data_IF_646188404996
#
_entry.id   IF_646188404996
#
_cell.length_a   1.000
_cell.length_b   1.000
_cell.length_c   1.000
_cell.angle_alpha   90.00
_cell.angle_beta   90.00
_cell.angle_gamma   90.00
#
_symmetry.space_group_name_H-M   'P 1'
#
loop_
_entity.id
_entity.type
_entity.pdbx_description
1 polymer ?
#
# COMPACT_ATOMS: atom_id res chain seq x y z
N UNK A 1 19.07 9.45 16.67
CA UNK A 1 18.60 8.46 15.30
C UNK A 1 18.61 9.52 14.15
N UNK A 2 19.39 9.70 12.95
CA UNK A 2 19.04 10.05 12.14
C UNK A 2 18.45 9.71 10.97
N UNK A 3 17.40 10.54 10.14
CA UNK A 3 16.71 9.73 8.90
C UNK A 3 17.65 9.62 8.02
N UNK A 4 17.91 8.75 7.05
CA UNK A 4 18.60 8.33 5.95
C UNK A 4 17.73 8.62 4.99
N UNK A 5 18.20 9.88 4.61
CA UNK A 5 16.83 10.35 3.13
C UNK A 5 17.38 9.55 1.91
N UNK A 6 18.72 8.78 1.74
CA UNK A 6 18.19 7.75 0.48
C UNK A 6 17.89 6.55 0.87
N UNK A 7 18.06 6.16 1.84
CA UNK A 7 17.39 5.26 2.39
C UNK A 7 16.00 5.37 2.38
N UNK A 8 15.11 6.67 2.79
CA UNK A 8 13.72 6.73 2.92
C UNK A 8 13.39 6.44 1.14
N UNK A 9 13.99 7.61 0.26
CA UNK A 9 13.48 7.64 -1.03
C UNK A 9 13.53 5.85 -1.59
N UNK A 10 14.55 5.38 -1.20
CA UNK A 10 14.59 3.88 -2.01
C UNK A 10 12.97 3.08 -1.28
N UNK A 11 12.73 3.23 -0.47
CA UNK A 11 11.79 2.46 0.59
C UNK A 11 10.55 3.00 0.04
N UNK A 12 10.28 4.44 -0.03
CA UNK A 12 8.80 4.80 -0.70
C UNK A 12 8.82 4.28 -2.28
N UNK A 13 9.87 4.93 -2.59
CA UNK A 13 9.92 4.47 -3.99
C UNK A 13 9.63 2.75 -4.73
N UNK A 14 9.94 2.08 -3.77
CA UNK A 14 9.67 0.19 -3.76
C UNK A 14 8.52 0.42 -3.19
N UNK A 15 7.73 0.79 -2.18
CA UNK A 15 6.12 0.63 -1.51
C UNK A 15 5.51 1.40 -2.84
N UNK A 16 5.33 2.44 -3.75
CA UNK A 16 4.91 3.31 -4.74
C UNK A 16 4.65 1.88 -5.85
N UNK A 17 5.96 1.38 -6.31
CA UNK A 17 6.06 0.66 -7.16
C UNK A 17 5.34 -0.82 -7.35
N UNK A 18 5.76 -1.33 -5.60
CA UNK A 18 4.38 -2.23 -5.24
C UNK A 18 2.85 -2.49 -5.45
N UNK A 19 3.10 -1.05 -4.83
CA UNK A 19 1.62 -0.69 -4.95
C UNK A 19 0.58 -0.44 -6.48
N UNK A 20 1.74 0.29 -7.35
CA UNK A 20 0.68 0.16 -8.45
C UNK A 20 1.09 -1.46 -9.15
N UNK A 21 2.12 -2.34 -9.13
CA UNK A 21 1.79 -3.82 -9.57
C UNK A 21 0.49 -4.35 -9.30
N UNK A 22 0.91 -4.61 -7.64
CA UNK A 22 -0.47 -5.04 -7.47
C UNK A 22 -1.32 -4.74 -7.27
N UNK A 23 -1.60 -3.09 -8.72
CA UNK A 23 -3.04 -2.30 -8.06
C UNK A 23 -3.36 -3.19 -9.75
N UNK A 24 -2.58 -3.22 -11.01
CA UNK A 24 -2.74 -4.14 -11.96
C UNK A 24 -3.12 -5.24 -12.13
N UNK A 25 -2.31 -6.72 -11.03
CA UNK A 25 -2.54 -7.61 -10.72
C UNK A 25 -3.75 -7.74 -10.73
N UNK A 26 -4.06 -7.19 -9.50
CA UNK A 26 -5.22 -7.00 -8.64
C UNK A 26 -6.44 -6.86 -9.54
N UNK A 27 -6.16 -5.84 -10.94
CA UNK A 27 -7.31 -5.68 -11.33
C UNK A 27 -7.41 -6.61 -12.61
N UNK A 28 -5.83 -6.97 -12.58
CA UNK A 28 -6.71 -8.41 -14.03
C UNK A 28 -6.79 -9.42 -13.42
N UNK A 29 -6.68 -10.00 -12.55
CA UNK A 29 -7.20 -11.54 -11.26
C UNK A 29 -8.83 -11.00 -11.30
N UNK A 30 -8.83 -9.90 -10.44
CA UNK A 30 -10.57 -9.85 -10.11
C UNK A 30 -11.18 -9.17 -11.60
N UNK A 31 -10.89 -9.06 -12.68
CA UNK A 31 -11.11 -8.77 -13.83
C UNK A 31 -12.27 -9.98 -14.41
N UNK A 32 -11.12 -11.20 -14.94
CA UNK A 32 -11.31 -12.58 -15.03
C UNK A 32 -12.73 -13.21 -14.24
N UNK A 33 -12.65 -12.88 -12.59
CA UNK A 33 -13.71 -13.33 -11.87
C UNK A 33 -15.13 -12.82 -11.80
N UNK A 34 -15.41 -11.74 -11.94
CA UNK A 34 -16.37 -10.66 -11.78
C UNK A 34 -17.23 -10.24 -13.11
N UNK A 35 -16.31 -9.93 -14.43
CA UNK A 35 -17.11 -9.65 -15.46
C UNK A 35 -16.90 -8.32 -15.68
N UNK A 36 -17.13 -7.21 -14.54
CA UNK A 36 -17.68 -6.28 -14.60
C UNK A 36 -16.21 -5.29 -13.82
N UNK A 37 -16.20 -4.63 -14.60
CA UNK A 37 -14.95 -3.39 -14.08
C UNK A 37 -14.84 -2.66 -12.58
N UNK A 38 -13.93 -2.00 -12.31
CA UNK A 38 -14.01 -1.22 -10.97
C UNK A 38 -14.84 0.05 -11.26
N UNK A 39 -15.86 -0.18 -10.51
CA UNK A 39 -17.36 0.70 -10.18
C UNK A 39 -18.66 -0.10 -10.52
N UNK A 40 -18.28 -0.85 -10.62
CA UNK A 40 -19.77 -2.13 -10.00
C UNK A 40 -20.16 -2.22 -8.67
N UNK A 41 -21.55 -1.48 -8.80
CA UNK A 41 -22.36 -1.41 -7.27
C UNK A 41 -23.29 -2.57 -6.65
N UNK A 42 -22.88 -3.82 -7.08
CA UNK A 42 -23.15 -5.17 -6.73
C UNK A 42 -22.36 -5.27 -5.21
N UNK A 43 -22.77 -5.66 -4.04
CA UNK A 43 -22.39 -6.02 -2.82
C UNK A 43 -20.88 -6.70 -3.05
N UNK A 44 -20.65 -7.90 -3.69
CA UNK A 44 -19.77 -9.06 -4.08
C UNK A 44 -19.25 -8.08 -4.90
N UNK A 45 -18.81 -6.54 -5.58
CA UNK A 45 -18.09 -5.89 -6.56
C UNK A 45 -17.12 -5.26 -5.12
N UNK A 46 -18.25 -4.28 -4.26
CA UNK A 46 -17.46 -3.36 -3.16
C UNK A 46 -17.04 -4.34 -2.51
N UNK A 47 -17.23 -5.17 -1.90
CA UNK A 47 -16.52 -6.40 -1.43
C UNK A 47 -15.00 -6.67 -1.56
N UNK A 48 -15.49 -6.77 -3.06
CA UNK A 48 -14.03 -7.39 -4.08
C UNK A 48 -12.88 -6.40 -3.94
N UNK A 49 -13.60 -4.88 -3.68
CA UNK A 49 -12.72 -3.65 -4.15
C UNK A 49 -11.80 -3.34 -2.75
N UNK A 50 -12.87 -3.58 -1.95
CA UNK A 50 -12.53 -3.34 -0.35
C UNK A 50 -11.37 -4.42 0.15
N UNK A 51 -11.06 -5.68 -0.35
CA UNK A 51 -10.62 -6.63 -0.11
C UNK A 51 -9.29 -6.51 -0.90
N UNK A 52 -8.96 -5.89 -2.36
CA UNK A 52 -7.99 -5.73 -3.23
C UNK A 52 -7.47 -4.48 -2.65
N UNK A 53 -8.18 -3.18 -1.87
CA UNK A 53 -7.38 -2.04 -1.11
C UNK A 53 -6.22 -2.55 -0.32
N UNK A 54 -7.03 -4.16 0.37
CA UNK A 54 -6.18 -4.63 1.84
C UNK A 54 -5.22 -4.82 1.39
N UNK A 55 -5.01 -5.67 0.20
CA UNK A 55 -3.80 -6.46 -0.21
C UNK A 55 -3.05 -5.22 -0.71
N UNK A 56 -3.63 -4.57 -1.65
CA UNK A 56 -2.60 -3.22 -1.91
C UNK A 56 -1.90 -2.64 -0.20
N UNK A 57 -2.75 -1.97 0.63
CA UNK A 57 -2.22 -1.08 1.44
C UNK A 57 -1.56 -1.94 3.09
N UNK A 58 -1.96 -3.23 3.40
CA UNK A 58 -1.42 -4.04 4.54
C UNK A 58 0.17 -4.42 4.25
N UNK A 59 0.76 -4.78 2.77
CA UNK A 59 2.32 -5.36 2.98
C UNK A 59 3.20 -4.01 3.29
N UNK A 60 3.43 -3.10 2.67
CA UNK A 60 4.31 -1.79 3.05
C UNK A 60 3.73 -1.42 4.55
N UNK A 61 2.78 -1.62 4.97
CA UNK A 61 2.72 -0.88 6.49
C UNK A 61 3.24 -2.07 7.64
N UNK A 62 3.02 -3.53 7.09
CA UNK A 62 3.42 -4.55 7.77
C UNK A 62 4.93 -4.50 7.67
N UNK A 63 5.50 -4.31 6.62
CA UNK A 63 6.95 -4.28 6.15
C UNK A 63 7.42 -3.24 6.81
N UNK A 64 7.07 -1.98 6.81
CA UNK A 64 7.91 -0.77 8.26
C UNK A 64 7.47 -1.36 9.36
N UNK A 65 6.52 -1.59 10.12
CA UNK A 65 6.48 -1.63 11.03
C UNK A 65 7.44 -3.04 11.68
N UNK A 66 8.01 -3.97 10.99
CA UNK A 66 8.30 -5.15 10.76
C UNK A 66 10.02 -4.83 11.60
N UNK A 67 10.81 -4.51 10.40
CA UNK A 67 11.88 -3.38 9.79
C UNK A 67 12.33 -1.99 10.88
N UNK A 68 10.81 -1.63 11.91
CA UNK A 68 11.22 -1.00 12.64
C UNK A 68 11.99 -1.59 14.02
N UNK A 69 11.19 -3.39 14.54
CA UNK A 69 11.35 -3.93 15.53
C UNK A 69 12.43 -4.78 15.06
N UNK A 70 12.95 -4.84 14.23
CA UNK A 70 14.03 -5.74 13.98
C UNK A 70 15.33 -5.17 14.02
N UNK A 71 16.33 -6.14 14.71
CA UNK A 71 17.91 -5.78 15.34
C UNK A 71 18.41 -5.13 14.46
N UNK A 72 18.24 -5.55 12.93
CA UNK A 72 19.10 -5.26 11.86
C UNK A 72 18.75 -3.59 11.56
N UNK A 73 17.29 -3.55 12.10
CA UNK A 73 16.58 -2.37 11.89
C UNK A 73 16.29 -0.86 12.37
N UNK A 74 16.50 -1.01 13.66
CA UNK A 74 17.07 -0.31 14.98
C UNK A 74 17.72 0.87 15.11
N UNK A 75 18.85 0.82 13.90
CA UNK A 75 19.61 2.01 13.25
C UNK A 75 19.07 2.96 12.66
N UNK A 76 17.75 2.38 11.39
CA UNK A 76 17.08 3.13 10.72
C UNK A 76 15.85 3.50 11.08
N UNK A 77 15.16 2.69 12.14
CA UNK A 77 13.73 2.91 12.84
C UNK A 77 13.40 4.63 12.54
N UNK A 78 13.31 5.48 12.84
CA UNK A 78 13.24 6.60 12.31
C UNK A 78 13.35 6.71 10.47
N UNK A 79 13.64 6.29 9.69
CA UNK A 79 13.75 5.81 8.50
C UNK A 79 12.64 5.29 7.41
N UNK A 80 11.86 4.04 8.18
CA UNK A 80 11.27 3.49 8.18
C UNK A 80 9.74 4.00 8.64
N UNK A 81 9.53 4.76 10.00
CA UNK A 81 8.68 5.64 10.48
C UNK A 81 8.37 6.42 9.69
N UNK A 82 9.24 7.21 9.19
CA UNK A 82 9.11 8.16 7.97
C UNK A 82 8.79 7.73 6.73
N UNK A 83 8.99 6.52 6.24
CA UNK A 83 8.35 5.56 4.67
C UNK A 83 6.50 5.12 5.43
N UNK A 84 6.47 5.21 6.53
CA UNK A 84 5.26 4.47 7.07
C UNK A 84 4.44 5.82 6.87
N UNK A 85 4.98 6.98 7.56
CA UNK A 85 3.55 8.04 7.16
C UNK A 85 3.81 8.68 5.78
N UNK A 86 4.74 8.35 4.82
CA UNK A 86 4.19 8.60 3.59
C UNK A 86 3.52 7.87 2.80
N UNK A 87 3.46 6.57 3.11
CA UNK A 87 2.42 5.60 2.17
C UNK A 87 1.34 5.81 3.27
N UNK A 88 1.37 5.71 4.18
CA UNK A 88 -0.19 6.31 4.87
C UNK A 88 -1.28 7.81 4.42
N UNK A 89 -0.13 8.54 4.24
CA UNK A 89 -0.72 9.86 3.77
C UNK A 89 -1.24 9.65 2.12
N UNK A 90 -0.23 8.95 1.25
CA UNK A 90 -0.61 8.56 0.04
C UNK A 90 -1.76 7.56 -0.33
N UNK A 91 -2.16 6.53 0.77
CA UNK A 91 -3.11 5.81 0.82
C UNK A 91 -4.39 6.95 1.46
N UNK A 92 -4.52 7.83 2.43
CA UNK A 92 -5.29 8.60 2.61
C UNK A 92 -5.45 9.19 1.65
N UNK A 93 -4.49 10.16 0.61
CA UNK A 93 -4.70 10.43 -0.30
C UNK A 93 -5.55 10.07 -1.85
N UNK A 94 -5.25 8.61 -1.73
CA UNK A 94 -5.79 7.83 -2.30
C UNK A 94 -7.66 7.39 -2.58
N UNK A 95 -7.55 7.29 -1.13
CA UNK A 95 -8.92 7.56 -0.22
C UNK A 95 -10.02 8.44 -0.92
N UNK A 96 -9.43 9.54 -0.54
CA UNK A 96 -10.26 11.14 -0.75
C UNK A 96 -10.38 11.36 -1.92
N UNK A 97 -9.45 10.40 -3.09
CA UNK A 97 -9.63 11.28 -4.54
C UNK A 97 -10.33 9.44 -4.91
N UNK A 98 -11.04 8.91 -3.88
CA UNK A 98 -12.06 7.65 -4.71
C UNK A 98 -10.98 6.62 -5.27
N UNK A 99 -10.06 6.57 -5.32
CA UNK A 99 -9.13 5.70 -6.09
C UNK A 99 -9.37 4.09 -5.58
N UNK A 100 -9.29 4.37 -4.17
CA UNK A 100 -9.77 3.08 -3.26
C UNK A 100 -10.72 3.20 -2.49
N UNK A 101 -11.60 1.95 -1.83
CA UNK A 101 -12.77 2.60 -1.10
C UNK A 101 -12.28 0.79 0.08
N UNK A 102 -12.95 1.67 1.20
CA UNK A 102 -12.96 0.67 2.20
C UNK A 102 -13.96 0.49 2.65
#
# INVERSE_FOLDING_TARGET
MKINYLLLLKIVALEILYSVALFFVSFFALWGYFGEGAGAESPRAILCGQIATCIVLFPPIIFNIYKMFAPNGKQNSLTYLGAQIVIILLFVCAYYKGFIGI
#
